data_IF_466250036502
#
_entry.id   IF_466250036502
#
_cell.length_a   1.000
_cell.length_b   1.000
_cell.length_c   1.000
_cell.angle_alpha   90.00
_cell.angle_beta   90.00
_cell.angle_gamma   90.00
#
_symmetry.space_group_name_H-M   'P 1'
#
loop_
_entity.id
_entity.type
_entity.pdbx_description
1 polymer ?
#
# COMPACT_ATOMS: atom_id res chain seq x y z
N UNK A 1 29.18 -26.80 -1.37
CA UNK A 1 29.55 -25.18 -1.64
C UNK A 1 29.24 -25.24 -3.05
N UNK A 2 28.27 -24.12 -3.73
CA UNK A 2 28.14 -23.62 -5.35
C UNK A 2 29.23 -22.91 -5.49
N UNK A 3 29.19 -22.86 -6.72
CA UNK A 3 30.14 -22.18 -7.58
C UNK A 3 29.18 -20.50 -7.68
N UNK A 4 27.87 -21.24 -8.27
CA UNK A 4 26.82 -19.73 -8.30
C UNK A 4 25.68 -20.04 -8.20
N UNK A 5 24.83 -19.16 -8.15
CA UNK A 5 23.27 -18.96 -7.90
C UNK A 5 22.45 -18.36 -9.12
N UNK A 6 21.57 -19.14 -9.94
CA UNK A 6 21.06 -18.30 -10.97
C UNK A 6 19.69 -18.21 -10.47
N UNK A 7 19.16 -16.94 -9.96
CA UNK A 7 17.88 -16.48 -9.50
C UNK A 7 17.15 -15.91 -10.77
N UNK A 8 15.98 -16.19 -10.90
CA UNK A 8 15.26 -15.59 -11.70
C UNK A 8 13.60 -15.34 -11.12
N UNK A 9 13.22 -13.92 -11.30
CA UNK A 9 12.48 -13.25 -10.81
C UNK A 9 11.33 -12.71 -11.97
N UNK A 10 10.18 -13.75 -12.24
CA UNK A 10 9.43 -13.03 -13.25
C UNK A 10 10.43 -13.05 -14.61
N UNK A 11 10.46 -11.79 -15.78
CA UNK A 11 11.20 -12.31 -16.77
C UNK A 11 12.72 -11.70 -16.35
N UNK A 12 12.82 -11.20 -14.69
CA UNK A 12 14.71 -11.13 -14.82
C UNK A 12 15.28 -12.05 -13.95
N UNK A 13 16.32 -12.11 -14.46
CA UNK A 13 17.52 -13.30 -14.25
C UNK A 13 18.91 -12.90 -13.96
N UNK A 14 19.57 -13.36 -12.79
CA UNK A 14 21.12 -12.86 -12.12
C UNK A 14 21.53 -14.03 -11.51
N UNK A 15 22.78 -14.23 -11.97
CA UNK A 15 23.86 -14.96 -11.54
C UNK A 15 24.17 -14.58 -10.57
N UNK A 16 24.44 -15.21 -9.23
CA UNK A 16 25.21 -14.46 -7.64
C UNK A 16 26.11 -15.39 -7.60
N UNK A 17 26.96 -15.03 -6.72
CA UNK A 17 28.16 -15.77 -6.09
C UNK A 17 27.49 -16.79 -5.48
N UNK A 18 27.98 -18.11 -4.97
CA UNK A 18 27.84 -19.53 -5.07
C UNK A 18 27.43 -19.39 -3.38
N UNK A 19 28.35 -17.92 -2.90
CA UNK A 19 28.42 -18.02 -1.23
C UNK A 19 27.36 -16.66 -0.90
N UNK A 20 26.34 -16.13 -1.56
CA UNK A 20 25.55 -15.64 -1.01
C UNK A 20 24.37 -15.76 -0.40
N UNK A 21 23.89 -14.92 0.65
CA UNK A 21 23.06 -15.24 1.48
C UNK A 21 21.53 -14.28 1.43
N UNK A 22 21.53 -13.52 0.81
CA UNK A 22 21.21 -12.47 0.54
C UNK A 22 20.83 -11.34 -0.89
N UNK A 23 20.05 -10.71 -1.58
CA UNK A 23 20.06 -10.15 -2.40
C UNK A 23 18.82 -8.92 -2.88
N UNK A 24 18.99 -8.20 -3.23
CA UNK A 24 17.81 -6.96 -3.07
C UNK A 24 17.31 -7.00 -4.74
N UNK A 25 16.49 -7.14 -4.92
CA UNK A 25 15.64 -6.95 -6.80
C UNK A 25 14.73 -6.16 -6.75
N UNK A 26 14.19 -5.60 -7.57
CA UNK A 26 13.37 -4.67 -7.72
C UNK A 26 12.21 -6.17 -8.35
N UNK A 27 11.18 -5.54 -8.08
CA UNK A 27 9.68 -6.71 -7.85
C UNK A 27 8.76 -5.86 -8.80
N UNK A 28 7.79 -6.92 -9.35
CA UNK A 28 6.68 -6.52 -10.37
C UNK A 28 5.76 -6.08 -9.25
N UNK A 29 5.27 -4.94 -8.91
CA UNK A 29 4.08 -4.72 -7.65
C UNK A 29 2.56 -5.09 -8.25
N UNK A 30 1.74 -5.43 -7.48
CA UNK A 30 0.74 -6.13 -7.54
C UNK A 30 0.17 -6.98 -8.79
N UNK A 31 1.45 -8.12 -9.14
CA UNK A 31 1.37 -9.33 -9.26
C UNK A 31 2.15 -10.22 -8.76
N UNK A 32 1.23 -12.01 -8.85
CA UNK A 32 1.90 -12.76 -8.20
C UNK A 32 3.48 -12.91 -9.36
N UNK A 33 4.45 -12.88 -8.65
CA UNK A 33 5.97 -13.29 -9.29
C UNK A 33 6.69 -14.52 -8.39
N UNK A 34 6.53 -15.72 -9.42
CA UNK A 34 7.62 -16.88 -9.50
C UNK A 34 8.79 -16.15 -9.08
N UNK A 35 9.62 -16.65 -8.18
CA UNK A 35 11.00 -16.51 -7.97
C UNK A 35 11.34 -17.98 -7.95
N UNK A 36 12.53 -18.10 -8.70
CA UNK A 36 13.42 -19.42 -8.75
C UNK A 36 15.08 -19.73 -8.79
N UNK A 37 15.39 -20.61 -7.69
CA UNK A 37 16.30 -19.97 -7.72
C UNK A 37 17.35 -21.73 -7.85
N UNK A 38 18.30 -21.94 -8.93
CA UNK A 38 18.45 -22.97 -9.73
C UNK A 38 20.47 -22.58 -9.39
N UNK A 39 20.50 -23.79 -8.45
CA UNK A 39 22.42 -23.29 -7.51
C UNK A 39 23.20 -24.30 -8.55
N UNK A 40 24.02 -23.91 -8.77
CA UNK A 40 25.35 -24.49 -9.90
C UNK A 40 26.54 -25.27 -9.16
N UNK A 41 26.63 -26.20 -9.35
CA UNK A 41 28.06 -26.83 -8.66
C UNK A 41 28.85 -25.99 -9.08
N UNK A 42 30.09 -26.84 -8.16
CA UNK A 42 31.58 -26.20 -8.53
C UNK A 42 31.74 -26.85 -9.70
N UNK A 43 31.86 -27.98 -10.36
CA UNK A 43 31.22 -28.62 -11.20
C UNK A 43 30.71 -28.25 -12.62
N UNK A 44 29.91 -27.30 -11.96
CA UNK A 44 29.32 -26.58 -13.40
C UNK A 44 27.88 -27.02 -13.53
N UNK A 45 27.55 -27.78 -13.39
CA UNK A 45 25.92 -28.30 -12.76
C UNK A 45 25.24 -27.79 -12.26
N UNK A 46 23.99 -27.63 -13.53
CA UNK A 46 22.63 -27.27 -12.70
C UNK A 46 22.28 -28.29 -11.78
N UNK A 47 21.73 -27.82 -10.49
CA UNK A 47 21.00 -28.44 -9.40
C UNK A 47 19.67 -28.50 -9.73
N UNK A 48 18.49 -29.21 -8.78
CA UNK A 48 17.61 -28.80 -8.95
C UNK A 48 17.11 -27.73 -8.16
N UNK A 49 16.26 -26.91 -9.12
CA UNK A 49 15.41 -25.37 -9.15
C UNK A 49 14.78 -25.50 -7.70
N UNK A 50 14.53 -24.50 -6.60
CA UNK A 50 13.42 -23.93 -5.99
C UNK A 50 13.03 -22.82 -6.23
N UNK A 51 11.68 -23.00 -6.17
CA UNK A 51 10.51 -21.85 -6.49
C UNK A 51 9.54 -21.44 -5.26
N UNK A 52 9.23 -20.13 -4.98
CA UNK A 52 8.29 -19.64 -4.06
C UNK A 52 7.56 -18.63 -5.22
N UNK A 53 6.32 -18.10 -4.94
CA UNK A 53 5.61 -16.96 -5.49
C UNK A 53 5.62 -15.90 -4.28
N UNK A 54 5.90 -14.94 -5.12
CA UNK A 54 6.24 -13.37 -3.98
C UNK A 54 5.11 -12.51 -4.41
N UNK A 55 4.73 -12.08 -3.80
CA UNK A 55 3.41 -10.75 -4.15
C UNK A 55 4.14 -9.61 -3.48
N UNK A 56 4.57 -8.94 -4.55
CA UNK A 56 4.74 -7.51 -3.84
C UNK A 56 3.57 -6.71 -3.69
N UNK A 57 2.63 -5.99 -2.70
CA UNK A 57 0.84 -5.42 -3.43
C UNK A 57 1.80 -3.95 -3.99
N UNK A 58 0.80 -3.36 -4.62
CA UNK A 58 1.10 -2.15 -5.37
C UNK A 58 0.75 -1.31 -3.74
N UNK A 59 1.75 -0.22 -3.79
CA UNK A 59 1.31 1.01 -2.84
C UNK A 59 -0.16 1.16 -3.59
N UNK A 60 -1.13 0.95 -2.60
CA UNK A 60 -2.36 1.53 -3.39
C UNK A 60 -2.20 3.35 -3.71
N UNK A 61 -3.09 3.98 -4.35
CA UNK A 61 -3.12 5.11 -4.51
C UNK A 61 -2.67 6.04 -3.32
N UNK A 62 -1.96 7.53 -3.35
CA UNK A 62 -1.79 8.06 -2.17
C UNK A 62 -2.40 8.54 -2.02
N UNK A 63 -3.01 8.88 -0.77
CA UNK A 63 -4.11 9.87 -0.27
C UNK A 63 -3.99 10.60 0.94
N UNK A 64 -4.22 11.91 1.72
CA UNK A 64 -4.19 12.07 2.99
C UNK A 64 -5.27 11.33 3.51
N UNK A 65 -5.65 10.99 4.80
CA UNK A 65 -7.12 10.46 5.48
C UNK A 65 -7.22 11.44 5.96
N UNK A 66 -8.45 11.78 5.64
CA UNK A 66 -9.38 12.97 6.71
C UNK A 66 -9.63 13.79 5.39
N UNK A 67 -8.37 14.33 4.24
CA UNK A 67 -8.53 14.95 3.00
C UNK A 67 -10.00 14.70 1.96
N UNK A 68 -10.62 14.55 2.57
CA UNK A 68 -11.98 14.34 1.49
C UNK A 68 -12.50 14.96 0.09
N UNK A 69 -12.17 16.51 0.65
CA UNK A 69 -12.68 17.51 -0.92
C UNK A 69 -11.16 17.68 -2.05
N UNK A 70 -10.08 16.71 -1.40
CA UNK A 70 -8.86 16.92 -1.74
C UNK A 70 -8.14 17.65 -2.52
N UNK A 71 -8.10 19.12 -1.32
CA UNK A 71 -7.80 20.33 -1.22
C UNK A 71 -6.48 20.00 -0.43
N UNK A 72 -5.90 19.13 0.25
CA UNK A 72 -4.61 19.01 0.91
C UNK A 72 -4.52 19.01 2.04
N UNK A 73 -5.80 19.61 2.65
CA UNK A 73 -6.16 20.56 4.30
C UNK A 73 -7.35 19.62 5.00
N UNK A 74 -6.89 19.34 5.58
CA UNK A 74 -8.27 18.22 6.72
C UNK A 74 -8.39 19.77 7.14
N UNK A 75 -9.83 19.97 6.88
CA UNK A 75 -10.58 21.19 7.67
C UNK A 75 -12.56 20.74 7.98
N UNK A 76 -13.09 21.64 7.78
CA UNK A 76 -14.60 21.73 8.20
C UNK A 76 -15.27 20.99 6.87
N UNK A 77 -14.40 21.48 5.50
CA UNK A 77 -14.98 21.49 4.39
C UNK A 77 -14.95 19.41 3.87
N UNK A 78 -14.22 19.11 4.67
CA UNK A 78 -13.84 17.64 4.19
C UNK A 78 -15.18 16.57 5.43
N UNK A 79 -15.30 17.71 6.68
CA UNK A 79 -16.46 17.21 7.13
C UNK A 79 -17.94 16.86 6.26
N UNK A 80 -17.90 17.79 5.84
CA UNK A 80 -19.21 18.84 4.97
C UNK A 80 -19.08 17.07 3.98
N UNK A 81 -18.02 17.39 2.96
CA UNK A 81 -18.44 16.32 2.21
C UNK A 81 -18.08 14.33 2.46
N UNK A 82 -17.49 14.34 3.61
CA UNK A 82 -18.27 13.05 4.33
C UNK A 82 -19.89 13.22 4.41
N UNK A 83 -20.59 14.35 5.24
CA UNK A 83 -21.60 14.13 5.47
C UNK A 83 -22.64 14.15 4.05
N UNK A 84 -21.78 14.14 2.88
CA UNK A 84 -22.41 14.74 1.71
C UNK A 84 -22.36 12.81 0.91
N UNK A 85 -21.52 12.54 1.16
CA UNK A 85 -21.14 10.95 1.07
C UNK A 85 -21.88 9.96 1.52
N UNK A 86 -22.24 10.43 2.77
CA UNK A 86 -23.46 9.41 3.47
C UNK A 86 -24.60 9.54 3.29
N UNK A 87 -25.05 11.01 2.90
CA UNK A 87 -26.85 11.85 3.11
C UNK A 87 -26.79 11.73 1.86
N UNK A 88 -26.30 12.30 1.16
CA UNK A 88 -26.72 12.56 -0.02
C UNK A 88 -25.92 11.29 -1.76
N UNK A 89 -25.53 10.20 -0.91
CA UNK A 89 -25.26 9.30 -1.97
C UNK A 89 -23.94 9.40 -2.99
N UNK A 90 -23.09 10.65 -2.62
CA UNK A 90 -22.07 11.50 -3.84
C UNK A 90 -21.12 10.44 -3.61
N UNK A 91 -20.85 9.82 -4.96
CA UNK A 91 -19.29 8.81 -5.28
C UNK A 91 -18.32 9.74 -4.70
N UNK A 92 -17.32 8.55 -4.50
CA UNK A 92 -16.06 8.91 -3.86
C UNK A 92 -15.05 8.37 -4.58
N UNK A 93 -13.94 9.07 -4.97
CA UNK A 93 -12.66 7.86 -5.88
C UNK A 93 -11.70 7.42 -5.04
N UNK A 94 -11.41 7.20 -3.64
CA UNK A 94 -10.89 7.41 -2.41
C UNK A 94 -11.66 7.16 -1.28
N UNK A 95 -12.51 5.90 -0.98
CA UNK A 95 -12.87 5.63 0.39
C UNK A 95 -12.19 5.86 1.73
N UNK A 96 -10.67 5.36 1.17
CA UNK A 96 -9.80 5.34 2.68
C UNK A 96 -9.88 6.76 2.68
N UNK A 97 -10.13 7.75 2.15
CA UNK A 97 -9.59 9.20 2.79
C UNK A 97 -11.32 9.74 3.48
N UNK A 98 -12.19 9.10 3.16
CA UNK A 98 -13.38 9.25 3.56
C UNK A 98 -13.14 8.61 4.84
N UNK A 99 -12.89 7.05 5.50
CA UNK A 99 -12.81 6.58 6.83
C UNK A 99 -11.16 6.63 7.04
N UNK A 100 -11.91 8.08 8.29
CA UNK A 100 -10.85 8.78 8.81
C UNK A 100 -10.51 7.93 10.11
N UNK A 101 -11.54 7.92 10.75
CA UNK A 101 -11.04 6.44 12.08
C UNK A 101 -10.70 5.63 11.76
N UNK A 102 -10.15 4.74 10.36
CA UNK A 102 -9.54 3.65 10.36
C UNK A 102 -10.13 2.42 10.57
N UNK A 103 -11.72 2.28 10.41
CA UNK A 103 -12.12 1.39 11.31
C UNK A 103 -13.02 0.19 10.13
N UNK A 104 -12.73 0.31 8.79
CA UNK A 104 -12.99 -0.33 7.38
C UNK A 104 -14.64 0.02 7.23
N UNK A 105 -14.92 0.85 7.91
CA UNK A 105 -16.85 1.31 7.41
C UNK A 105 -16.57 2.78 7.36
N UNK A 106 -17.85 3.34 6.13
CA UNK A 106 -18.18 4.48 5.66
C UNK A 106 -19.06 4.88 6.31
N UNK A 107 -19.12 5.32 7.67
CA UNK A 107 -20.21 5.91 8.99
C UNK A 107 -19.78 7.11 9.26
N UNK A 108 -21.32 7.46 10.62
CA UNK A 108 -20.98 8.81 10.90
C UNK A 108 -19.76 9.24 11.89
N UNK A 109 -19.42 7.77 12.26
CA UNK A 109 -18.01 8.34 13.10
C UNK A 109 -16.81 8.63 12.38
N UNK A 110 -17.21 8.50 11.24
CA UNK A 110 -16.07 9.51 10.28
C UNK A 110 -16.36 11.11 10.76
N UNK A 111 -16.83 11.48 10.45
CA UNK A 111 -17.14 13.07 10.56
C UNK A 111 -17.19 13.63 11.95
N UNK A 112 -17.84 12.66 12.86
CA UNK A 112 -17.44 12.80 14.26
C UNK A 112 -16.00 12.76 14.45
N UNK A 113 -15.29 11.97 13.83
CA UNK A 113 -14.15 11.57 14.53
C UNK A 113 -13.17 13.00 14.09
N UNK A 114 -13.03 13.11 13.37
CA UNK A 114 -12.59 14.47 12.48
C UNK A 114 -13.19 15.41 12.93
N UNK A 115 -14.42 15.88 13.73
CA UNK A 115 -14.71 16.74 14.75
C UNK A 115 -14.19 17.38 15.38
N UNK A 116 -13.85 15.75 16.62
CA UNK A 116 -13.42 15.54 17.89
C UNK A 116 -11.31 16.40 17.75
N UNK A 117 -11.01 15.40 16.21
CA UNK A 117 -9.57 15.67 15.68
C UNK A 117 -9.48 17.64 16.18
N UNK A 118 -9.95 18.03 14.95
CA UNK A 118 -9.96 19.38 14.49
C UNK A 118 -10.30 20.43 15.68
N UNK A 119 -11.44 20.23 16.59
CA UNK A 119 -11.92 21.23 17.84
C UNK A 119 -11.54 20.47 18.98
N UNK A 120 -11.85 19.08 19.45
CA UNK A 120 -11.91 19.06 20.51
C UNK A 120 -10.05 18.32 21.36
N UNK A 121 -9.13 18.18 20.78
CA UNK A 121 -8.15 17.43 21.03
C UNK A 121 -7.75 16.10 21.10
N UNK A 122 -8.80 15.54 19.94
CA UNK A 122 -9.00 14.29 19.60
C UNK A 122 -7.71 13.74 18.68
N UNK A 123 -7.69 12.27 18.53
CA UNK A 123 -6.32 11.70 17.87
C UNK A 123 -6.63 12.44 16.60
N UNK A 124 -5.38 12.67 16.30
CA UNK A 124 -5.17 12.46 14.58
C UNK A 124 -5.31 11.31 13.89
N UNK A 125 -5.80 11.39 12.49
CA UNK A 125 -6.03 10.25 11.42
C UNK A 125 -5.16 9.66 11.74
N UNK A 126 -5.07 8.13 11.68
CA UNK A 126 -4.04 6.83 11.08
C UNK A 126 -3.16 7.25 9.63
N UNK A 127 -1.76 6.92 9.82
CA UNK A 127 -1.65 6.89 8.53
C UNK A 127 -2.10 6.47 7.01
N UNK A 128 -2.34 7.33 6.30
CA UNK A 128 -1.59 8.32 5.77
C UNK A 128 -2.42 10.07 6.26
N UNK A 129 -2.62 10.08 7.54
CA UNK A 129 -3.36 11.25 7.80
C UNK A 129 -2.11 12.79 7.97
N UNK A 130 -1.07 12.44 8.08
CA UNK A 130 -0.53 13.76 8.50
C UNK A 130 0.25 13.98 7.05
N UNK A 131 0.46 12.93 6.18
CA UNK A 131 1.25 13.51 4.88
C UNK A 131 0.66 12.64 4.11
N UNK A 132 0.62 13.00 2.85
CA UNK A 132 0.11 12.01 1.63
C UNK A 132 1.15 10.42 1.76
N UNK A 133 0.09 9.32 1.65
CA UNK A 133 0.88 8.13 1.78
C UNK A 133 -0.07 6.76 1.06
N UNK A 134 0.67 5.93 1.51
CA UNK A 134 -0.18 4.28 1.38
C UNK A 134 -1.03 4.12 2.62
N UNK A 135 -2.48 3.52 2.53
CA UNK A 135 -3.06 2.81 3.91
C UNK A 135 -1.90 2.02 4.22
N UNK A 136 -1.72 2.38 5.28
CA UNK A 136 -1.05 0.90 6.39
C UNK A 136 -1.39 1.60 7.67
N UNK A 137 -1.24 0.50 8.61
CA UNK A 137 -1.16 -0.77 8.27
C UNK A 137 -2.35 -1.77 8.25
N UNK A 138 -3.43 -0.47 8.44
CA UNK A 138 -4.57 -1.26 8.11
C UNK A 138 -5.16 -1.51 6.40
N UNK A 139 -4.49 -2.30 5.59
CA UNK A 139 -5.00 -2.34 4.34
C UNK A 139 -6.30 -2.97 3.86
N UNK A 140 -7.51 -2.39 4.24
CA UNK A 140 -8.80 -3.09 4.19
C UNK A 140 -9.18 -3.05 3.22
N UNK A 141 -10.80 -3.15 3.06
CA UNK A 141 -10.84 -3.64 1.31
C UNK A 141 -11.93 -2.58 0.64
N UNK A 142 -11.64 -1.20 1.31
CA UNK A 142 -12.30 0.00 0.88
C UNK A 142 -11.38 0.72 -0.38
N UNK A 143 -12.06 1.11 -1.43
CA UNK A 143 -11.16 1.21 -2.36
C UNK A 143 -10.65 2.68 -2.69
N UNK A 144 -9.25 2.91 -2.59
CA UNK A 144 -8.99 3.87 -3.06
C UNK A 144 -8.33 3.55 -4.60
N UNK A 145 -8.89 4.42 -5.39
CA UNK A 145 -8.85 4.62 -7.22
C UNK A 145 -7.93 5.58 -7.97
N UNK A 146 -7.95 6.87 -6.87
CA UNK A 146 -6.92 7.91 -7.14
C UNK A 146 -6.83 8.37 -6.05
N UNK A 147 -5.68 8.66 -5.57
CA UNK A 147 -5.08 9.83 -4.54
C UNK A 147 -4.60 10.84 -5.22
N UNK A 148 -5.73 12.10 -5.73
CA UNK A 148 -5.52 12.81 -6.37
C UNK A 148 -5.31 14.07 -5.36
N UNK A 149 -4.36 14.71 -5.51
CA UNK A 149 -3.80 15.63 -4.66
C UNK A 149 -2.58 15.35 -3.43
N UNK A 150 -1.90 13.96 -3.85
CA UNK A 150 -0.68 14.00 -3.04
C UNK A 150 0.28 15.43 -3.89
N UNK A 151 0.93 16.46 -3.01
CA UNK A 151 1.93 17.45 -3.95
C UNK A 151 2.88 16.68 -4.13
#
# INVERSE_FOLDING_TARGET
>A
SYSSINLQLGATSLTLPGNVTSVTLPAPLGLNTTAILTPVSTCGALLLPVSCQIFCPSPGPLFIRGDVNLDGIRNLADVSSQLSILFQSVNHTCLDAVDTNDDGNIDISDPVFMLLFLYSGGLAPAAPGATCGIDTPTQDFLPCQTGQNCP
#
